data_IF_751363245793
#
_entry.id   IF_751363245793
#
_cell.length_a   1.000
_cell.length_b   1.000
_cell.length_c   1.000
_cell.angle_alpha   90.00
_cell.angle_beta   90.00
_cell.angle_gamma   90.00
#
_symmetry.space_group_name_H-M   'P 1'
#
loop_
_entity.id
_entity.type
_entity.pdbx_description
1 polymer ?
#
# COMPACT_ATOMS: atom_id res chain seq x y z
N UNK A 1 13.95 11.52 -12.22
CA UNK A 1 12.46 12.45 -12.84
C UNK A 1 12.39 13.53 -11.59
N UNK A 2 12.18 14.74 -11.42
CA UNK A 2 12.06 15.50 -10.39
C UNK A 2 10.90 15.25 -9.75
N UNK A 3 10.64 15.50 -8.17
CA UNK A 3 9.64 15.56 -7.23
C UNK A 3 8.31 16.08 -7.97
N UNK A 4 8.87 17.68 -8.19
CA UNK A 4 7.78 18.76 -8.93
C UNK A 4 7.13 17.67 -10.13
N UNK A 5 8.60 17.15 -11.24
CA UNK A 5 7.68 16.68 -12.94
C UNK A 5 6.61 15.48 -12.26
N UNK A 6 6.94 15.01 -11.26
CA UNK A 6 5.98 13.82 -11.12
C UNK A 6 4.48 14.14 -10.65
N UNK A 7 4.50 14.96 -9.97
CA UNK A 7 3.20 15.71 -9.23
C UNK A 7 2.43 16.72 -10.48
N UNK A 8 3.49 17.39 -11.46
CA UNK A 8 2.77 18.08 -12.31
C UNK A 8 2.14 16.99 -13.43
N UNK A 9 2.57 15.82 -13.57
CA UNK A 9 2.32 14.81 -14.48
C UNK A 9 0.93 14.25 -13.97
N UNK A 10 1.01 14.19 -12.94
CA UNK A 10 -0.08 12.80 -12.12
C UNK A 10 -1.00 14.14 -11.69
N UNK A 11 -1.24 15.35 -11.08
CA UNK A 11 -2.67 16.19 -10.53
C UNK A 11 -2.92 16.30 -12.14
N UNK A 12 -2.29 16.43 -13.26
CA UNK A 12 -2.65 16.72 -14.63
C UNK A 12 -3.38 15.62 -15.07
N UNK A 13 -3.11 14.58 -14.98
CA UNK A 13 -4.40 13.25 -15.48
C UNK A 13 -5.57 13.28 -15.24
N UNK A 14 -5.94 13.94 -13.93
CA UNK A 14 -7.09 14.39 -13.69
C UNK A 14 -8.19 15.08 -13.96
N UNK A 15 -7.60 16.01 -14.74
CA UNK A 15 -8.12 16.81 -16.00
C UNK A 15 -8.32 16.37 -16.87
N UNK A 16 -7.16 15.27 -17.49
CA UNK A 16 -7.63 14.18 -18.84
C UNK A 16 -8.70 13.67 -18.75
N UNK A 17 -9.39 13.03 -17.76
CA UNK A 17 -10.55 11.86 -17.99
C UNK A 17 -11.62 12.71 -17.62
N UNK A 18 -12.22 13.48 -17.78
CA UNK A 18 -13.53 14.58 -18.00
C UNK A 18 -13.90 13.25 -19.72
N UNK A 19 -14.97 12.92 -19.61
CA UNK A 19 -15.75 12.44 -21.01
C UNK A 19 -15.32 13.73 -21.40
N UNK A 20 -15.12 13.50 -22.68
CA UNK A 20 -14.75 14.09 -23.89
C UNK A 20 -13.31 14.60 -24.23
N UNK A 21 -12.80 13.48 -25.02
CA UNK A 21 -11.73 13.21 -26.00
C UNK A 21 -11.11 12.17 -26.43
N UNK A 22 -12.48 11.87 -27.20
CA UNK A 22 -11.62 10.84 -28.53
C UNK A 22 -11.02 11.03 -29.64
N UNK A 23 -9.59 11.36 -29.15
CA UNK A 23 -8.30 11.69 -29.79
C UNK A 23 -6.66 12.24 -29.07
N UNK A 24 -6.40 11.17 -29.78
CA UNK A 24 -4.83 11.54 -29.58
C UNK A 24 -4.42 11.23 -27.74
N UNK A 25 -2.76 10.63 -27.71
CA UNK A 25 -2.28 10.54 -25.94
C UNK A 25 -1.34 12.13 -26.17
N UNK A 26 -2.58 13.33 -25.94
CA UNK A 26 -1.88 14.39 -25.46
C UNK A 26 -1.32 13.96 -24.51
N UNK A 27 -0.20 15.52 -23.83
CA UNK A 27 0.14 15.17 -22.56
C UNK A 27 -0.47 15.99 -21.78
N UNK A 28 -1.29 15.70 -20.29
CA UNK A 28 -2.11 16.17 -19.32
C UNK A 28 -1.51 17.86 -19.43
N UNK A 29 -2.94 18.43 -19.70
CA UNK A 29 -2.94 19.86 -19.41
C UNK A 29 -2.20 20.31 -17.61
N UNK A 30 -2.05 21.63 -17.69
CA UNK A 30 -1.01 22.26 -16.38
C UNK A 30 -2.59 21.61 -15.30
N UNK A 31 -2.60 21.59 -13.52
CA UNK A 31 -3.08 21.31 -12.58
C UNK A 31 -3.85 22.56 -12.77
N UNK A 32 -5.07 22.28 -12.35
CA UNK A 32 -6.18 23.64 -11.91
C UNK A 32 -5.94 23.75 -10.04
N UNK A 33 -5.47 24.27 -9.17
CA UNK A 33 -5.24 24.45 -7.93
C UNK A 33 -6.72 25.11 -7.40
N UNK A 34 -7.56 25.43 -8.02
CA UNK A 34 -8.70 25.97 -7.83
C UNK A 34 -9.69 24.72 -7.62
N UNK A 35 -10.20 23.96 -8.44
CA UNK A 35 -10.91 22.66 -8.75
C UNK A 35 -10.18 21.49 -7.90
N UNK A 36 -8.38 21.53 -7.63
CA UNK A 36 -8.16 20.34 -6.68
C UNK A 36 -8.21 20.94 -5.25
N UNK A 37 -8.08 22.12 -4.97
CA UNK A 37 -8.38 22.33 -3.67
C UNK A 37 -10.37 22.32 -3.39
N UNK A 38 -10.92 22.87 -3.97
CA UNK A 38 -12.18 22.53 -4.25
C UNK A 38 -12.17 21.08 -3.43
N UNK A 39 -11.94 19.65 -4.77
CA UNK A 39 -12.20 18.09 -4.31
C UNK A 39 -11.55 17.70 -3.06
N UNK A 40 -10.04 18.52 -2.54
CA UNK A 40 -9.63 18.15 -1.14
C UNK A 40 -10.50 18.67 -0.04
N UNK A 41 -11.46 20.21 -0.46
CA UNK A 41 -12.12 20.62 0.53
C UNK A 41 -13.63 19.57 0.96
N UNK A 42 -13.93 18.94 -0.22
CA UNK A 42 -15.37 18.59 -0.60
C UNK A 42 -15.01 16.98 -0.03
N UNK A 43 -13.89 16.37 0.09
CA UNK A 43 -13.18 14.98 0.57
C UNK A 43 -13.15 15.14 2.18
N UNK A 44 -12.96 16.35 2.84
CA UNK A 44 -12.54 16.82 3.95
C UNK A 44 -14.36 16.84 4.65
N UNK A 45 -14.56 17.58 3.83
CA UNK A 45 -16.01 17.53 4.51
C UNK A 45 -17.08 16.09 4.68
N UNK A 46 -16.69 15.37 3.15
CA UNK A 46 -17.63 14.08 3.15
C UNK A 46 -16.90 12.92 4.37
N UNK A 47 -15.78 13.55 4.72
CA UNK A 47 -14.84 12.40 5.68
C UNK A 47 -15.48 12.98 7.07
N UNK A 48 -15.53 13.94 7.51
CA UNK A 48 -16.42 14.99 8.35
C UNK A 48 -18.05 14.34 9.07
N UNK A 49 -18.63 14.28 7.61
CA UNK A 49 -20.38 13.84 7.62
C UNK A 49 -20.03 11.94 7.99
N UNK A 50 -19.13 11.32 6.57
CA UNK A 50 -18.73 9.24 7.01
C UNK A 50 -18.51 9.54 8.46
N UNK A 51 -17.64 10.35 8.96
CA UNK A 51 -16.90 9.43 10.42
C UNK A 51 -18.31 10.40 11.75
N UNK A 52 -18.90 11.31 11.46
CA UNK A 52 -19.50 11.70 12.18
C UNK A 52 -19.00 12.24 13.44
N UNK A 53 -17.22 12.61 13.06
CA UNK A 53 -16.78 13.49 13.75
C UNK A 53 -15.84 15.00 12.88
N UNK A 54 -16.08 16.11 13.63
CA UNK A 54 -15.35 17.25 13.08
C UNK A 54 -13.75 17.29 13.07
N UNK A 55 -13.43 17.32 11.51
CA UNK A 55 -11.70 17.20 11.68
C UNK A 55 -11.14 18.37 12.49
N UNK A 56 -9.87 18.89 12.80
CA UNK A 56 -9.24 18.79 13.91
C UNK A 56 -9.13 20.44 12.71
N UNK A 57 -9.35 21.76 13.59
CA UNK A 57 -9.89 22.92 12.56
C UNK A 57 -8.21 23.56 12.36
N UNK A 58 -7.39 23.67 13.30
CA UNK A 58 -6.13 24.00 13.08
C UNK A 58 -4.99 22.82 11.53
N UNK A 59 -5.89 21.56 12.13
CA UNK A 59 -5.44 20.75 10.97
C UNK A 59 -5.34 20.75 9.74
N UNK A 60 -6.65 20.89 9.69
CA UNK A 60 -7.69 21.76 8.22
C UNK A 60 -6.78 22.61 8.22
N UNK A 61 -6.52 23.50 8.60
CA UNK A 61 -6.24 25.31 7.98
C UNK A 61 -4.83 24.80 7.98
N UNK A 62 -4.14 24.41 8.45
CA UNK A 62 -2.21 23.86 7.98
C UNK A 62 -2.23 23.02 6.43
N UNK A 63 -3.06 21.63 6.47
CA UNK A 63 -3.51 21.22 5.56
C UNK A 63 -4.01 21.92 4.45
N UNK A 64 -5.14 23.26 3.94
CA UNK A 64 -5.60 23.35 2.90
C UNK A 64 -4.14 24.49 2.32
N UNK A 65 -3.92 25.56 3.55
CA UNK A 65 -2.71 26.45 2.84
C UNK A 65 -1.35 25.50 2.72
N UNK A 66 -0.95 24.70 3.39
CA UNK A 66 0.60 23.81 3.00
C UNK A 66 -0.07 23.43 1.04
N UNK A 67 -1.74 22.86 0.73
CA UNK A 67 -1.86 22.08 -0.49
C UNK A 67 -1.49 22.94 -1.22
N UNK A 68 -2.41 24.41 -1.13
CA UNK A 68 -2.59 25.76 -2.19
C UNK A 68 -1.21 25.62 -2.55
N UNK A 69 -0.18 26.30 -1.13
CA UNK A 69 1.11 26.46 -1.98
C UNK A 69 2.03 25.70 -2.34
N UNK A 70 1.97 23.97 -2.05
CA UNK A 70 2.48 23.15 -3.01
C UNK A 70 2.19 22.89 -4.31
N UNK A 71 0.84 23.19 -4.53
CA UNK A 71 -0.14 23.24 -5.77
C UNK A 71 0.59 24.45 -6.64
N UNK A 72 0.85 25.48 -6.35
CA UNK A 72 1.27 27.08 -6.35
C UNK A 72 2.90 26.50 -7.40
N UNK A 73 3.27 25.75 -6.20
CA UNK A 73 4.61 25.44 -6.27
C UNK A 73 5.58 24.71 -7.72
N UNK A 74 4.05 23.52 -7.46
CA UNK A 74 4.36 23.25 -9.15
C UNK A 74 3.89 23.32 -10.24
N UNK A 75 2.49 24.25 -10.23
CA UNK A 75 2.15 25.23 -11.21
C UNK A 75 3.06 25.84 -11.67
N UNK A 76 3.85 26.43 -11.11
CA UNK A 76 4.35 28.17 -11.45
C UNK A 76 6.23 27.84 -11.79
N UNK A 77 6.69 26.68 -10.81
CA UNK A 77 7.63 26.02 -11.25
C UNK A 77 8.19 24.67 -12.13
N UNK A 78 7.04 23.90 -11.59
CA UNK A 78 6.86 22.56 -12.86
C UNK A 78 8.14 21.89 -12.07
N UNK A 79 9.01 21.13 -12.92
CA UNK A 79 10.26 20.70 -12.99
C UNK A 79 11.04 21.02 -11.86
N UNK A 80 11.12 22.42 -11.91
CA UNK A 80 11.94 23.21 -10.62
C UNK A 80 11.58 23.50 -8.95
N UNK A 81 10.29 22.92 -9.50
CA UNK A 81 9.77 23.25 -8.16
C UNK A 81 10.52 22.50 -6.42
N UNK A 82 10.41 23.33 -5.60
CA UNK A 82 11.06 22.72 -4.02
C UNK A 82 10.15 22.61 -2.90
N UNK A 83 10.11 21.33 -3.14
CA UNK A 83 9.16 20.54 -2.51
C UNK A 83 9.45 19.81 -1.01
N UNK A 84 9.48 20.22 0.10
CA UNK A 84 9.82 19.58 1.22
C UNK A 84 8.41 18.70 1.63
N UNK A 85 8.98 17.38 2.82
CA UNK A 85 8.59 16.55 3.08
C UNK A 85 7.42 16.81 3.27
N UNK A 86 6.86 17.80 4.12
CA UNK A 86 5.61 18.17 4.26
C UNK A 86 4.56 18.90 2.97
N UNK A 87 4.88 19.37 2.30
CA UNK A 87 4.39 19.76 1.36
C UNK A 87 4.24 18.50 -0.15
N UNK A 88 4.90 18.02 0.01
CA UNK A 88 5.28 16.35 -0.29
C UNK A 88 3.77 15.51 -0.05
N UNK A 89 3.62 15.46 1.36
CA UNK A 89 2.65 14.96 2.21
C UNK A 89 1.03 15.49 2.32
N UNK A 90 1.51 16.86 1.79
CA UNK A 90 0.37 17.80 1.46
C UNK A 90 -0.24 17.36 -0.18
N UNK A 91 0.60 17.71 -1.32
CA UNK A 91 0.29 17.16 -2.34
C UNK A 91 -0.22 15.94 -2.58
N UNK A 92 0.16 15.07 -1.38
CA UNK A 92 -0.33 13.06 -2.03
C UNK A 92 -1.51 13.67 -1.27
N UNK A 93 -2.17 14.56 -0.18
CA UNK A 93 -3.78 14.57 0.06
C UNK A 93 -4.69 14.95 -0.64
N UNK A 94 -4.18 16.35 -1.87
CA UNK A 94 -4.52 16.33 -2.96
C UNK A 94 -4.93 15.38 -4.34
N UNK A 95 -3.72 13.91 -4.22
CA UNK A 95 -3.65 13.43 -5.36
C UNK A 95 -5.26 12.38 -4.52
N UNK A 96 -4.95 12.24 -3.39
CA UNK A 96 -5.53 11.30 -2.90
C UNK A 96 -7.15 12.09 -2.87
N UNK A 97 -7.84 13.27 -2.99
CA UNK A 97 -8.75 13.62 -3.70
C UNK A 97 -8.91 13.50 -4.66
N UNK A 98 -8.38 13.89 -5.89
CA UNK A 98 -8.74 14.48 -7.50
C UNK A 98 -9.38 13.09 -8.14
N UNK A 99 -8.96 12.07 -7.52
CA UNK A 99 -9.95 10.85 -7.84
C UNK A 99 -8.54 9.85 -9.03
N UNK A 100 -7.06 10.31 -8.72
CA UNK A 100 -6.24 9.69 -9.64
C UNK A 100 -5.75 8.58 -9.02
N UNK A 101 -5.23 8.60 -7.71
CA UNK A 101 -4.91 7.58 -6.83
C UNK A 101 -5.85 7.87 -5.67
N UNK A 102 -6.78 7.62 -5.54
CA UNK A 102 -7.79 7.73 -4.36
C UNK A 102 -6.86 6.55 -3.21
N UNK A 103 -7.07 7.40 -1.98
CA UNK A 103 -6.79 6.20 -0.84
C UNK A 103 -8.28 6.27 -0.44
N UNK A 104 -8.89 4.78 -0.11
CA UNK A 104 -10.37 4.50 0.18
C UNK A 104 -10.11 3.56 1.34
N UNK A 105 -11.26 4.16 2.40
CA UNK A 105 -10.84 3.25 3.91
C UNK A 105 -11.78 2.19 3.70
N UNK A 106 -11.37 1.04 4.33
CA UNK A 106 -12.04 -0.34 4.35
C UNK A 106 -12.98 -0.26 5.24
N UNK A 107 -14.59 -0.37 5.19
CA UNK A 107 -15.24 -0.77 6.12
C UNK A 107 -16.28 -2.07 5.78
N UNK A 108 -16.70 -2.78 6.45
CA UNK A 108 -17.11 -4.35 5.95
C UNK A 108 -16.72 -4.98 4.86
N UNK A 109 -15.27 -5.00 5.27
CA UNK A 109 -14.80 -5.67 4.14
C UNK A 109 -14.64 -4.82 2.71
N UNK A 110 -15.07 -3.60 2.48
CA UNK A 110 -15.43 -3.17 1.40
C UNK A 110 -15.28 -1.82 1.71
N UNK A 111 -15.56 -0.74 0.62
CA UNK A 111 -15.39 0.52 0.65
C UNK A 111 -16.61 0.72 0.18
N UNK A 112 -16.69 2.72 0.47
CA UNK A 112 -17.33 3.60 -0.24
C UNK A 112 -17.72 3.83 -1.46
N UNK A 113 -18.35 3.10 -2.31
CA UNK A 113 -18.77 3.37 -3.62
C UNK A 113 -18.94 4.61 -3.98
N UNK A 114 -19.42 5.24 -3.30
CA UNK A 114 -20.10 6.76 -3.72
C UNK A 114 -19.37 7.89 -3.16
N UNK A 115 -17.61 7.65 -3.06
CA UNK A 115 -16.62 8.83 -2.53
C UNK A 115 -16.50 8.99 -4.05
N UNK A 116 -16.37 10.81 -3.78
CA UNK A 116 -16.10 10.83 -5.38
C UNK A 116 -14.63 11.03 -6.00
N UNK A 117 -13.22 10.48 -4.61
CA UNK A 117 -12.18 10.40 -5.15
C UNK A 117 -12.18 8.50 -5.84
N UNK A 118 -13.53 7.69 -5.45
CA UNK A 118 -13.43 6.68 -6.09
C UNK A 118 -13.32 6.81 -7.62
N UNK A 119 -14.35 8.10 -8.72
CA UNK A 119 -15.26 8.12 -9.06
C UNK A 119 -14.33 7.30 -10.92
N UNK A 120 -13.35 7.67 -11.28
CA UNK A 120 -12.82 6.74 -12.30
C UNK A 120 -12.09 5.52 -12.21
N UNK A 121 -12.12 4.74 -10.85
CA UNK A 121 -12.08 3.31 -10.25
C UNK A 121 -13.44 2.42 -9.84
N UNK A 122 -14.43 3.01 -9.65
CA UNK A 122 -15.37 2.56 -9.34
C UNK A 122 -16.41 1.27 -10.30
N UNK A 123 -16.22 1.84 -11.52
CA UNK A 123 -16.52 0.44 -12.00
C UNK A 123 -15.89 -0.47 -12.41
N UNK A 124 -14.58 -0.20 -11.96
CA UNK A 124 -13.66 -1.33 -11.97
C UNK A 124 -13.56 -2.13 -11.03
N UNK A 125 -13.77 -1.55 -9.56
CA UNK A 125 -13.67 -1.97 -8.07
C UNK A 125 -15.02 -2.57 -7.92
N UNK A 126 -16.31 -2.16 -8.91
CA UNK A 126 -17.19 -2.55 -8.30
C UNK A 126 -17.81 -3.97 -9.05
N UNK A 127 -17.00 -3.76 -10.10
CA UNK A 127 -17.08 -5.34 -10.76
C UNK A 127 -16.46 -6.74 -9.94
N UNK A 128 -15.47 -6.63 -9.41
CA UNK A 128 -15.03 -7.81 -8.74
C UNK A 128 -15.27 -7.33 -6.72
N UNK A 129 -16.52 -7.06 -6.53
CA UNK A 129 -16.76 -6.44 -5.02
C UNK A 129 -16.47 -7.61 -4.39
N UNK A 130 -16.69 -9.22 -4.51
CA UNK A 130 -16.76 -10.36 -3.89
C UNK A 130 -15.19 -10.86 -3.42
N UNK A 131 -14.69 -10.77 -4.40
CA UNK A 131 -12.95 -10.68 -4.56
C UNK A 131 -12.51 -9.75 -3.48
N UNK A 132 -12.90 -8.28 -3.74
CA UNK A 132 -12.27 -7.17 -3.12
C UNK A 132 -12.42 -7.71 -1.39
N UNK A 133 -13.98 -8.30 -1.07
CA UNK A 133 -14.00 -8.85 0.36
C UNK A 133 -13.49 -9.65 0.94
N UNK A 134 -13.06 -10.79 -0.23
CA UNK A 134 -12.07 -11.47 0.14
C UNK A 134 -10.62 -10.96 0.46
N UNK A 135 -9.84 -10.65 -0.54
CA UNK A 135 -8.90 -10.05 -0.13
C UNK A 135 -8.69 -9.10 1.03
N UNK A 136 -9.87 -8.28 1.03
CA UNK A 136 -9.89 -7.18 2.45
C UNK A 136 -10.05 -8.08 3.86
N UNK A 137 -11.04 -9.40 3.78
CA UNK A 137 -10.31 -10.13 5.12
C UNK A 137 -9.71 -10.72 5.28
N UNK A 138 -8.83 -10.85 4.12
CA UNK A 138 -7.32 -11.60 3.97
C UNK A 138 -6.20 -10.36 4.76
N UNK A 139 -6.73 -9.53 4.51
CA UNK A 139 -5.79 -8.22 4.97
C UNK A 139 -5.58 -8.05 6.43
N UNK A 140 -4.54 -8.33 7.41
CA UNK A 140 -4.53 -7.94 8.84
C UNK A 140 -3.03 -6.88 9.06
N UNK A 141 -3.74 -6.04 9.89
CA UNK A 141 -2.58 -4.93 10.67
C UNK A 141 -1.68 -6.12 11.18
N UNK A 142 -0.21 -5.88 11.54
CA UNK A 142 0.69 -6.16 12.41
C UNK A 142 0.48 -5.33 13.55
N UNK A 143 -0.17 -5.99 14.70
CA UNK A 143 -0.06 -4.93 15.61
C UNK A 143 1.09 -5.23 16.96
N UNK A 144 1.60 -4.45 17.19
CA UNK A 144 3.00 -4.62 18.38
C UNK A 144 2.90 -3.84 19.58
N UNK A 145 1.65 -4.13 20.94
CA UNK A 145 1.52 -3.39 21.68
C UNK A 145 2.86 -2.45 22.11
N UNK A 146 4.35 -2.38 22.61
CA UNK A 146 5.50 -1.79 22.20
C UNK A 146 5.73 -0.77 21.49
N UNK A 147 5.14 -0.88 20.35
CA UNK A 147 5.04 0.42 19.46
C UNK A 147 4.33 1.59 19.70
N UNK A 148 4.72 3.23 18.99
CA UNK A 148 4.36 4.37 19.46
C UNK A 148 3.25 4.61 18.93
N UNK A 149 2.41 3.60 17.30
CA UNK A 149 1.67 3.62 16.71
C UNK A 149 0.25 2.16 16.97
N UNK A 150 0.88 1.17 18.33
CA UNK A 150 0.36 0.13 18.22
C UNK A 150 0.29 -1.16 17.29
N UNK A 151 1.14 -0.17 16.31
CA UNK A 151 1.28 -1.68 14.93
C UNK A 151 2.49 -1.35 13.89
N UNK A 152 3.07 -1.86 13.10
CA UNK A 152 4.41 -2.20 12.41
C UNK A 152 3.71 -2.24 11.22
N UNK A 153 2.66 -2.82 10.46
CA UNK A 153 2.89 -2.67 9.13
C UNK A 153 1.29 -4.17 8.71
N UNK A 154 1.88 -4.34 8.01
CA UNK A 154 0.31 -5.84 7.25
C UNK A 154 1.02 -6.55 7.20
N UNK A 155 0.06 -7.93 7.14
CA UNK A 155 0.41 -9.27 6.98
C UNK A 155 -1.07 -9.60 6.31
N UNK A 156 -0.69 -11.13 5.44
CA UNK A 156 -2.21 -11.41 5.01
C UNK A 156 -2.05 -13.13 5.31
N UNK A 157 -3.47 -13.49 4.56
CA UNK A 157 -3.38 -14.98 5.02
C UNK A 157 -3.14 -15.69 3.57
N UNK A 158 -2.42 -16.46 3.41
CA UNK A 158 -1.89 -17.06 2.34
C UNK A 158 -2.24 -18.43 2.79
N UNK A 159 -2.23 -19.31 3.96
CA UNK A 159 -2.74 -20.40 4.54
C UNK A 159 -3.64 -20.68 5.58
N UNK A 160 -4.47 -21.43 6.46
CA UNK A 160 -5.32 -21.53 7.31
C UNK A 160 -4.44 -21.73 8.61
N UNK A 161 -4.31 -20.23 9.32
CA UNK A 161 -3.18 -19.67 10.36
C UNK A 161 -1.79 -19.51 9.89
N UNK A 162 -1.78 -19.06 8.46
CA UNK A 162 -0.61 -18.74 7.91
C UNK A 162 -0.42 -17.47 7.19
N UNK A 163 0.68 -16.46 7.68
CA UNK A 163 0.37 -15.32 7.22
C UNK A 163 1.93 -14.95 6.51
N UNK A 164 1.75 -14.06 5.54
CA UNK A 164 2.75 -13.51 4.91
C UNK A 164 3.11 -11.88 5.17
N UNK A 165 4.38 -11.38 5.43
CA UNK A 165 4.26 -10.07 5.33
C UNK A 165 6.00 -9.48 4.85
N UNK A 166 6.06 -8.33 5.11
CA UNK A 166 7.86 -8.05 5.18
C UNK A 166 9.05 -8.98 6.26
N UNK A 167 10.19 -8.99 5.78
CA UNK A 167 10.90 -9.52 7.16
C UNK A 167 11.26 -8.34 7.86
N UNK A 168 11.58 -7.08 7.21
CA UNK A 168 11.28 -5.47 8.46
C UNK A 168 10.47 -5.50 9.13
N UNK A 169 9.04 -5.68 9.01
CA UNK A 169 7.82 -5.99 9.67
C UNK A 169 8.01 -7.00 11.10
N UNK A 170 8.72 -8.01 10.66
CA UNK A 170 9.05 -9.00 11.68
C UNK A 170 9.78 -8.77 12.29
N UNK A 171 11.09 -7.93 11.97
CA UNK A 171 12.36 -7.45 12.56
C UNK A 171 11.39 -6.15 13.62
N UNK A 172 10.78 -5.45 13.25
CA UNK A 172 9.93 -4.62 14.13
C UNK A 172 9.59 -4.93 15.28
N UNK A 173 8.97 -6.21 15.21
CA UNK A 173 7.64 -6.85 15.91
C UNK A 173 8.99 -8.06 17.05
N UNK A 174 9.84 -7.87 16.66
CA UNK A 174 11.01 -8.77 17.74
C UNK A 174 11.92 -8.41 18.25
N UNK A 175 12.51 -9.05 19.25
CA UNK A 175 14.06 -8.53 19.85
C UNK A 175 15.03 -9.81 19.53
N UNK A 176 16.68 -8.84 19.06
CA UNK A 176 17.57 -9.23 18.52
C UNK A 176 17.00 -10.17 17.03
N UNK A 177 16.80 -9.91 16.20
CA UNK A 177 16.35 -10.49 15.19
C UNK A 177 17.65 -10.76 14.04
N UNK A 178 17.56 -11.61 13.63
CA UNK A 178 18.67 -11.94 12.32
C UNK A 178 17.88 -13.10 11.77
N UNK A 179 18.31 -13.21 10.59
CA UNK A 179 18.31 -14.11 9.21
C UNK A 179 19.68 -15.03 9.42
N UNK A 180 19.25 -16.06 8.53
CA UNK A 180 20.43 -17.03 8.39
C UNK A 180 19.79 -18.04 7.68
N UNK A 181 20.41 -18.36 5.96
CA UNK A 181 19.86 -19.52 5.39
C UNK A 181 18.08 -19.44 5.50
N UNK A 182 17.68 -18.69 5.61
CA UNK A 182 15.95 -18.75 5.40
C UNK A 182 15.08 -18.91 6.63
N UNK A 183 16.06 -19.03 7.59
CA UNK A 183 15.59 -19.47 8.59
C UNK A 183 15.84 -18.07 10.14
N UNK A 184 14.86 -17.69 10.78
CA UNK A 184 15.02 -16.12 11.67
C UNK A 184 15.20 -16.91 12.67
N UNK A 185 16.24 -16.30 13.25
CA UNK A 185 16.92 -15.74 15.10
C UNK A 185 16.40 -14.84 15.44
N UNK A 186 15.69 -14.94 16.96
CA UNK A 186 15.30 -13.92 17.57
C UNK A 186 14.41 -14.19 18.56
N UNK A 187 13.44 -13.36 19.38
CA UNK A 187 12.27 -13.87 20.08
C UNK A 187 11.38 -12.53 19.72
N UNK A 188 9.45 -13.27 18.79
CA UNK A 188 8.86 -12.33 19.40
C UNK A 188 8.13 -11.55 20.51
N UNK A 189 8.09 -10.11 20.18
CA UNK A 189 7.79 -9.48 21.53
C UNK A 189 6.38 -9.82 22.27
N UNK A 190 6.23 -9.73 23.36
CA UNK A 190 5.08 -9.90 23.93
C UNK A 190 3.73 -9.39 23.01
N UNK A 191 2.65 -10.09 23.28
CA UNK A 191 1.18 -9.73 22.71
C UNK A 191 1.26 -9.27 21.14
N UNK A 192 2.46 -9.44 20.02
CA UNK A 192 2.14 -9.33 18.84
C UNK A 192 1.14 -10.29 18.49
N UNK A 193 0.49 -9.68 17.39
CA UNK A 193 -0.97 -10.04 16.98
C UNK A 193 -1.33 -9.64 15.21
N UNK A 194 -1.69 -10.36 14.45
CA UNK A 194 -2.18 -10.10 13.31
C UNK A 194 -3.82 -9.85 13.67
N UNK A 195 -4.19 -8.70 13.39
CA UNK A 195 -5.73 -7.92 13.24
C UNK A 195 -6.31 -7.94 11.73
N UNK A 196 -7.10 -8.51 11.50
CA UNK A 196 -7.73 -8.92 10.19
C UNK A 196 -9.04 -7.96 10.60
N UNK A 197 -9.24 -7.47 11.48
CA UNK A 197 -10.79 -6.61 11.80
C UNK A 197 -10.24 -4.85 11.91
N UNK A 198 -8.98 -4.21 11.46
CA UNK A 198 -8.76 -3.32 11.79
C UNK A 198 -9.42 -2.29 10.69
N UNK A 199 -10.26 -1.80 10.71
CA UNK A 199 -10.98 -0.71 9.84
C UNK A 199 -11.78 0.46 10.46
N UNK A 200 -12.06 1.33 9.45
CA UNK A 200 -13.11 2.20 9.61
C UNK A 200 -14.40 1.94 10.56
N UNK A 201 -14.74 2.56 11.72
CA UNK A 201 -15.33 2.16 12.32
C UNK A 201 -15.44 0.95 13.15
N UNK A 202 -14.24 0.29 13.20
CA UNK A 202 -14.14 -0.54 13.89
C UNK A 202 -14.69 -2.12 13.41
N UNK A 203 -13.69 -3.15 13.20
CA UNK A 203 -14.24 -4.25 12.77
C UNK A 203 -14.61 -5.45 13.69
N UNK A 204 -14.86 -6.64 13.47
CA UNK A 204 -15.20 -7.50 14.49
C UNK A 204 -14.04 -8.12 15.44
N UNK A 205 -14.06 -7.85 16.82
CA UNK A 205 -12.84 -8.18 17.56
C UNK A 205 -12.43 -9.85 17.81
N UNK A 206 -13.60 -10.70 17.04
CA UNK A 206 -12.55 -11.98 17.02
C UNK A 206 -12.08 -12.34 15.43
N UNK A 207 -11.57 -11.36 15.02
CA UNK A 207 -10.21 -11.15 13.97
C UNK A 207 -9.44 -11.18 13.87
N UNK A 208 -8.98 -11.14 15.68
CA UNK A 208 -7.57 -11.00 16.15
C UNK A 208 -6.85 -12.01 16.99
N UNK A 209 -5.87 -12.37 15.70
CA UNK A 209 -5.23 -13.72 15.91
C UNK A 209 -3.72 -13.52 16.50
N UNK A 210 -3.55 -13.74 17.79
CA UNK A 210 -1.30 -13.71 18.20
C UNK A 210 -0.86 -14.38 17.15
N UNK A 211 0.97 -13.89 16.74
CA UNK A 211 1.53 -14.73 16.28
C UNK A 211 1.86 -15.56 17.06
N UNK A 212 1.88 -16.48 17.16
CA UNK A 212 2.90 -18.10 17.48
C UNK A 212 4.29 -18.24 17.26
N UNK A 213 4.51 -18.22 15.96
CA UNK A 213 5.76 -19.07 15.64
C UNK A 213 5.79 -18.17 14.14
N UNK A 214 8.01 -18.09 14.05
CA UNK A 214 7.82 -17.58 12.55
C UNK A 214 8.29 -19.20 11.54
N UNK A 215 8.01 -19.13 10.54
CA UNK A 215 7.85 -20.27 9.70
C UNK A 215 9.26 -20.10 9.08
N UNK A 216 9.52 -19.52 8.63
CA UNK A 216 10.66 -19.00 7.51
C UNK A 216 10.85 -17.40 7.02
N UNK A 217 11.75 -17.09 6.87
CA UNK A 217 12.05 -15.50 6.09
C UNK A 217 12.62 -15.79 4.92
N UNK A 218 13.04 -14.85 4.00
CA UNK A 218 13.57 -14.26 2.38
C UNK A 218 14.58 -14.54 2.92
N UNK A 219 15.67 -14.88 1.90
CA UNK A 219 16.87 -14.84 2.18
C UNK A 219 17.31 -12.98 1.94
N UNK A 220 18.44 -13.04 2.48
CA UNK A 220 19.31 -11.79 3.00
C UNK A 220 19.70 -11.55 1.66
N UNK A 221 19.87 -9.77 1.29
CA UNK A 221 20.46 -9.86 0.04
C UNK A 221 22.17 -9.18 0.09
N UNK A 222 23.22 -9.49 -0.78
CA UNK A 222 24.06 -9.43 -0.41
C UNK A 222 24.61 -8.16 -0.13
N UNK A 223 25.43 -7.25 1.23
CA UNK A 223 25.57 -6.16 1.66
C UNK A 223 25.63 -4.95 0.98
N UNK A 224 26.80 -5.69 -0.62
CA UNK A 224 27.35 -4.78 -1.64
C UNK A 224 26.52 -4.55 -2.94
N UNK A 225 25.09 -5.22 -2.57
CA UNK A 225 23.95 -4.80 -3.67
C UNK A 225 23.01 -3.91 -3.16
N UNK A 226 23.35 -3.40 -1.32
CA UNK A 226 22.16 -2.45 -1.42
C UNK A 226 22.13 -1.54 -2.04
N UNK A 227 20.99 -0.76 -2.07
CA UNK A 227 20.01 0.35 -3.22
C UNK A 227 21.25 1.35 -2.39
N UNK A 228 21.91 2.58 -3.80
CA UNK A 228 22.66 3.05 -3.09
C UNK A 228 22.69 4.24 -2.57
N UNK A 229 20.89 4.56 -2.52
CA UNK A 229 20.49 5.71 -2.36
C UNK A 229 19.14 5.87 -1.09
N UNK A 230 18.80 4.73 -1.29
CA UNK A 230 17.51 4.30 -0.02
C UNK A 230 18.03 3.34 0.62
N UNK A 231 17.58 3.74 2.22
CA UNK A 231 18.37 2.83 3.00
C UNK A 231 17.20 1.51 3.58
N UNK A 232 17.54 0.64 3.31
CA UNK A 232 17.47 -0.54 3.76
C UNK A 232 16.92 -1.30 2.59
N UNK A 233 16.50 -0.78 1.58
CA UNK A 233 16.32 -1.30 0.07
C UNK A 233 17.70 -2.02 -0.36
N UNK A 234 17.51 -3.61 -0.96
CA UNK A 234 18.27 -4.25 -1.68
C UNK A 234 17.19 -5.42 -2.36
N UNK A 235 17.66 -4.59 -3.69
CA UNK A 235 17.11 -5.69 -4.59
C UNK A 235 17.50 -7.07 -4.98
N UNK A 236 18.23 -7.69 -4.40
CA UNK A 236 19.26 -8.61 -4.40
C UNK A 236 18.42 -9.50 -2.94
N UNK A 237 17.65 -9.12 -1.94
CA UNK A 237 17.14 -10.08 -1.18
C UNK A 237 16.00 -10.25 -1.33
N UNK A 238 15.38 -10.92 -0.88
CA UNK A 238 13.55 -11.05 -0.48
C UNK A 238 13.31 -11.16 1.03
N UNK A 239 12.60 -9.76 1.05
CA UNK A 239 12.12 -8.84 2.35
C UNK A 239 10.72 -9.53 2.76
N UNK A 240 10.88 -11.00 2.92
CA UNK A 240 9.66 -11.52 3.44
C UNK A 240 9.61 -12.68 4.55
N UNK A 241 8.63 -12.38 5.53
CA UNK A 241 8.54 -13.18 6.15
C UNK A 241 6.99 -14.45 6.36
N UNK A 242 7.22 -15.20 6.61
CA UNK A 242 6.14 -16.13 6.80
C UNK A 242 5.79 -16.57 8.33
N UNK A 243 4.56 -16.43 8.78
CA UNK A 243 3.64 -16.63 10.37
C UNK A 243 2.86 -17.28 10.63
N UNK A 244 3.52 -18.00 11.40
CA UNK A 244 1.92 -18.56 11.95
C UNK A 244 1.21 -18.23 12.87
N UNK A 245 -0.01 -18.05 12.92
CA UNK A 245 -0.64 -17.40 13.40
C UNK A 245 -1.52 -18.57 15.00
N UNK A 246 -1.99 -18.48 15.70
CA UNK A 246 -2.48 -19.37 16.85
C UNK A 246 -3.99 -19.53 16.02
N UNK A 247 -4.49 -20.81 16.22
CA UNK A 247 -6.06 -21.27 15.84
C UNK A 247 -6.38 -20.96 16.93
N UNK A 248 -7.88 -20.44 16.66
CA UNK A 248 -8.50 -20.16 18.20
C UNK A 248 -10.53 -20.97 17.88
N UNK A 249 -10.46 -21.37 18.88
CA UNK A 249 -11.76 -22.27 18.74
C UNK A 249 -13.02 -21.58 18.04
N UNK A 250 -13.93 -21.44 17.25
CA UNK A 250 -14.91 -20.64 16.93
C UNK A 250 -15.17 -19.38 16.16
N UNK A 251 -13.58 -19.31 16.21
CA UNK A 251 -13.18 -18.06 15.37
C UNK A 251 -12.69 -18.18 13.53
N UNK A 252 -13.41 -18.05 13.15
CA UNK A 252 -13.02 -18.59 11.32
C UNK A 252 -11.91 -17.59 11.13
N UNK A 253 -10.86 -17.98 10.55
CA UNK A 253 -9.59 -17.39 9.68
C UNK A 253 -10.12 -17.08 8.66
N UNK A 254 -9.75 -16.30 7.75
CA UNK A 254 -9.96 -15.58 6.41
C UNK A 254 -9.43 -16.42 5.42
N UNK A 255 -10.63 -16.45 4.65
CA UNK A 255 -10.27 -17.14 3.31
C UNK A 255 -9.00 -16.80 2.88
N UNK A 256 -7.73 -17.79 2.78
CA UNK A 256 -6.21 -17.50 1.70
C UNK A 256 -6.73 -16.81 0.65
N UNK A 257 -5.53 -15.69 0.39
CA UNK A 257 -5.62 -15.26 -1.23
C UNK A 257 -4.73 -16.26 -1.83
N UNK A 258 -5.24 -16.21 -3.21
CA UNK A 258 -4.04 -17.04 -4.22
C UNK A 258 -2.90 -15.96 -4.75
N UNK A 259 -1.75 -16.37 -4.88
CA UNK A 259 -0.43 -16.18 -5.30
C UNK A 259 -0.63 -15.77 -6.88
N UNK A 260 -0.18 -15.19 -7.58
CA UNK A 260 0.47 -15.18 -9.01
C UNK A 260 1.89 -16.06 -8.59
N UNK A 261 1.98 -17.47 -9.42
CA UNK A 261 3.17 -18.13 -9.35
C UNK A 261 3.62 -17.75 -10.75
N UNK A 262 5.27 -18.18 -10.59
CA UNK A 262 6.02 -18.06 -12.39
C UNK A 262 5.59 -19.13 -12.83
N UNK A 263 5.38 -20.19 -12.27
CA UNK A 263 5.26 -22.05 -12.40
C UNK A 263 3.81 -22.19 -13.45
N UNK A 264 2.88 -21.13 -13.04
CA UNK A 264 1.80 -21.37 -13.19
C UNK A 264 1.44 -21.08 -15.25
N UNK A 265 0.91 -22.59 -15.56
CA UNK A 265 0.52 -22.68 -16.95
C UNK A 265 -0.41 -21.93 -17.74
N UNK A 266 -1.17 -20.94 -17.20
CA UNK A 266 -2.22 -20.19 -17.69
C UNK A 266 -1.38 -18.48 -18.06
N UNK A 267 -0.45 -18.30 -16.88
CA UNK A 267 -0.37 -16.91 -17.05
C UNK A 267 1.42 -17.03 -17.47
N UNK A 268 1.72 -18.13 -17.66
CA UNK A 268 3.24 -18.21 -17.85
C UNK A 268 3.71 -17.61 -17.05
N UNK A 269 3.85 -16.64 -15.77
CA UNK A 269 4.70 -15.70 -14.77
C UNK A 269 4.44 -14.44 -15.20
N UNK A 270 3.91 -14.05 -16.26
CA UNK A 270 3.59 -12.92 -17.07
C UNK A 270 2.51 -12.16 -16.70
N UNK A 271 1.60 -12.13 -15.22
CA UNK A 271 0.84 -11.27 -14.95
C UNK A 271 1.47 -10.09 -14.78
N UNK A 272 2.54 -9.73 -13.88
CA UNK A 272 3.00 -8.49 -13.39
C UNK A 272 3.90 -7.66 -14.68
N UNK A 273 2.72 -7.10 -15.66
CA UNK A 273 3.51 -6.36 -16.52
C UNK A 273 2.78 -5.20 -16.68
N UNK A 274 3.58 -4.14 -16.80
CA UNK A 274 3.71 -2.76 -16.97
C UNK A 274 2.77 -2.59 -17.69
N UNK A 275 1.92 -1.32 -17.32
CA UNK A 275 0.49 -0.78 -16.95
C UNK A 275 -0.55 -1.50 -16.95
N UNK A 276 -0.69 -3.12 -16.27
CA UNK A 276 -1.57 -3.77 -15.94
C UNK A 276 -2.44 -2.76 -14.17
N UNK A 277 -3.90 -2.96 -14.59
CA UNK A 277 -4.51 -2.51 -13.20
C UNK A 277 -3.68 -3.07 -11.93
N UNK A 278 -3.75 -2.39 -11.00
CA UNK A 278 -3.63 -3.12 -9.18
C UNK A 278 -4.48 -2.63 -8.12
N UNK A 279 -4.50 -2.91 -7.49
CA UNK A 279 -5.05 -2.24 -6.25
C UNK A 279 -4.45 -3.35 -4.94
N UNK A 280 -4.09 -2.02 -4.11
CA UNK A 280 -3.23 -2.00 -2.78
C UNK A 280 -3.87 -2.88 -1.59
N UNK A 281 -4.01 -3.15 -0.66
CA UNK A 281 -4.46 -3.55 0.75
C UNK A 281 -3.77 -3.49 1.40
N UNK A 282 -3.51 -3.01 2.31
CA UNK A 282 -2.81 -2.82 3.92
C UNK A 282 -3.04 -1.32 4.51
N UNK A 283 -2.42 -1.49 5.77
CA UNK A 283 -2.57 -0.39 6.68
C UNK A 283 -1.41 0.46 7.00
N UNK A 284 -1.11 1.96 6.07
CA UNK A 284 -0.81 2.99 6.19
C UNK A 284 -0.93 3.26 7.51
N UNK A 285 0.61 3.84 7.82
CA UNK A 285 0.69 4.61 9.47
C UNK A 285 1.86 3.83 10.02
N UNK A 286 3.76 4.42 9.60
CA UNK A 286 4.67 3.82 10.49
C UNK A 286 5.18 4.93 11.49
N UNK A 287 5.20 5.13 12.23
CA UNK A 287 6.05 6.05 13.27
C UNK A 287 7.43 6.80 12.71
N UNK A 288 8.01 6.25 11.70
CA UNK A 288 9.52 6.27 11.19
C UNK A 288 8.85 6.54 9.87
N UNK A 289 7.59 6.43 8.93
CA UNK A 289 7.13 6.95 7.84
C UNK A 289 8.16 8.79 7.89
N UNK A 290 8.58 8.83 6.46
CA UNK A 290 8.73 10.16 6.05
C UNK A 290 8.10 10.78 5.43
N UNK A 291 6.76 10.97 5.17
CA UNK A 291 5.70 11.53 4.92
C UNK A 291 4.75 11.08 6.22
N UNK A 292 4.03 12.29 6.61
CA UNK A 292 3.05 12.22 7.71
C UNK A 292 1.35 11.81 6.41
N UNK A 293 1.04 10.85 7.33
CA UNK A 293 -0.54 10.57 7.06
C UNK A 293 -1.06 11.73 7.89
N UNK A 294 -1.33 12.92 6.75
CA UNK A 294 -2.19 14.17 6.89
C UNK A 294 -3.53 14.00 7.11
N UNK A 295 -4.06 12.97 6.78
CA UNK A 295 -5.75 12.65 7.27
C UNK A 295 -5.86 12.00 8.96
N UNK A 296 -4.65 11.05 9.06
CA UNK A 296 -4.67 10.73 10.45
C UNK A 296 -4.74 12.19 11.27
N UNK A 297 -3.94 13.46 10.93
CA UNK A 297 -3.68 14.29 11.43
C UNK A 297 -5.09 15.29 11.93
N UNK A 298 -5.97 15.09 11.05
CA UNK A 298 -7.78 15.78 11.02
C UNK A 298 -8.57 14.76 11.86
N UNK A 299 -8.22 13.70 11.73
CA UNK A 299 -9.27 12.43 12.36
C UNK A 299 -8.17 11.76 13.16
N UNK A 300 -8.60 11.73 14.40
CA UNK A 300 -7.71 10.78 15.22
C UNK A 300 -8.91 9.34 14.90
N UNK A 301 -9.42 8.87 14.69
CA UNK A 301 -10.36 8.05 14.27
C UNK A 301 -9.97 7.00 13.11
N UNK A 302 -9.11 7.73 11.68
CA UNK A 302 -8.63 7.15 11.08
C UNK A 302 -7.10 6.59 10.93
N UNK A 303 -6.58 6.62 12.07
CA UNK A 303 -5.32 6.19 12.30
C UNK A 303 -5.29 5.15 12.18
N UNK A 304 -4.11 4.45 11.26
CA UNK A 304 -4.27 2.91 11.36
C UNK A 304 -5.19 2.27 10.69
N UNK A 305 -6.24 1.93 9.86
CA UNK A 305 -7.41 1.42 9.67
C UNK A 305 -7.15 0.92 8.42
N UNK A 306 -7.31 -0.30 7.51
CA UNK A 306 -7.34 -0.76 6.67
C UNK A 306 -7.72 0.30 5.87
N UNK A 307 -6.88 0.49 4.28
CA UNK A 307 -7.20 1.13 3.39
C UNK A 307 -6.65 0.19 1.76
N UNK A 308 -7.63 0.62 1.11
CA UNK A 308 -7.77 0.23 -0.46
C UNK A 308 -7.28 1.10 -0.99
N UNK A 309 -5.82 0.82 -2.40
CA UNK A 309 -5.57 1.70 -3.15
C UNK A 309 -5.42 1.26 -4.32
N UNK A 310 -6.01 2.01 -5.20
CA UNK A 310 -5.93 1.08 -7.04
C UNK A 310 -4.71 2.43 -7.76
N UNK A 311 -4.23 1.58 -8.52
CA UNK A 311 -3.52 2.30 -9.00
C UNK A 311 -3.02 1.18 -10.03
N UNK A 312 -1.83 1.53 -10.80
CA UNK A 312 -0.83 0.74 -12.11
C UNK A 312 0.65 0.26 -11.77
N UNK A 313 1.01 -1.02 -12.30
CA UNK A 313 2.16 -1.39 -12.44
C UNK A 313 3.09 -0.24 -13.39
N UNK A 314 3.66 0.51 -13.07
CA UNK A 314 4.65 1.15 -13.38
C UNK A 314 5.95 0.33 -14.26
N UNK A 315 6.39 -0.48 -13.54
CA UNK A 315 7.40 -1.40 -14.19
C UNK A 315 7.39 -2.88 -13.97
N UNK A 316 7.11 -3.47 -15.00
CA UNK A 316 6.92 -5.12 -15.23
C UNK A 316 7.93 -5.84 -14.55
N UNK A 317 7.94 -7.37 -14.52
CA UNK A 317 8.88 -8.07 -14.12
C UNK A 317 10.20 -8.07 -14.92
N UNK A 318 11.08 -7.53 -14.60
CA UNK A 318 12.35 -7.58 -15.20
C UNK A 318 12.60 -6.07 -16.06
N UNK A 319 11.94 -5.49 -15.65
CA UNK A 319 11.65 -4.38 -16.31
C UNK A 319 12.60 -3.03 -15.45
N UNK A 320 12.93 -3.48 -13.64
CA UNK A 320 13.13 -3.00 -13.05
C UNK A 320 14.27 -2.67 -13.04
N UNK A 321 15.50 -1.94 -13.11
CA UNK A 321 17.01 -1.54 -13.03
C UNK A 321 17.46 -2.38 -11.65
N UNK A 322 18.52 -2.37 -11.92
CA UNK A 322 19.52 -3.00 -11.04
C UNK A 322 18.84 -4.16 -10.94
N UNK A 323 17.63 -5.19 -10.73
CA UNK A 323 16.98 -6.10 -10.70
C UNK A 323 17.51 -7.37 -10.91
N UNK A 324 18.45 -8.09 -10.93
CA UNK A 324 19.14 -8.89 -11.52
C UNK A 324 18.38 -10.83 -11.57
N UNK A 325 17.41 -10.40 -10.44
CA UNK A 325 16.95 -11.31 -10.44
C UNK A 325 15.23 -11.13 -10.49
N UNK A 326 14.98 -10.30 -11.64
CA UNK A 326 13.99 -10.38 -12.35
C UNK A 326 12.34 -10.26 -11.12
N UNK A 327 11.83 -9.99 -9.92
CA UNK A 327 11.56 -10.11 -9.20
C UNK A 327 10.97 -9.09 -8.58
N UNK A 328 11.65 -7.98 -8.71
CA UNK A 328 11.01 -6.68 -8.53
C UNK A 328 9.83 -6.27 -9.57
N UNK A 329 8.83 -5.40 -8.97
CA UNK A 329 8.01 -4.70 -10.03
C UNK A 329 7.40 -3.44 -9.02
N UNK A 330 7.38 -2.19 -9.79
CA UNK A 330 6.57 -1.08 -9.73
C UNK A 330 5.44 -0.71 -9.83
N UNK A 331 4.75 -0.36 -8.95
CA UNK A 331 3.35 0.43 -8.67
C UNK A 331 2.96 2.26 -8.51
N UNK A 332 2.15 2.67 -8.49
CA UNK A 332 1.92 4.40 -8.65
C UNK A 332 0.52 4.62 -7.94
N UNK A 333 0.18 3.28 -7.45
CA UNK A 333 -0.93 3.24 -6.30
C UNK A 333 -0.39 4.44 -5.01
N UNK A 334 -1.11 5.18 -4.53
CA UNK A 334 -0.67 5.68 -3.11
C UNK A 334 -0.71 5.05 -1.71
N UNK A 335 0.66 4.97 -1.72
CA UNK A 335 0.79 4.39 -0.32
C UNK A 335 1.66 5.63 0.51
N UNK A 336 1.15 5.23 1.93
CA UNK A 336 1.80 6.45 3.05
C UNK A 336 2.50 5.16 4.07
N UNK A 337 3.67 6.08 4.15
CA UNK A 337 4.56 4.95 5.05
C UNK A 337 3.74 4.44 6.11
N UNK A 338 4.00 2.69 6.11
CA UNK A 338 3.75 1.57 7.07
C UNK A 338 2.97 1.06 6.37
N UNK A 339 2.62 1.15 4.89
CA UNK A 339 1.95 0.17 3.79
C UNK A 339 3.14 -1.11 3.18
N UNK A 340 4.18 -1.10 4.22
CA UNK A 340 4.77 -2.29 3.91
C UNK A 340 4.16 -3.80 4.42
N UNK A 341 4.36 -4.28 3.58
CA UNK A 341 4.26 -5.71 3.56
C UNK A 341 2.41 -6.25 3.03
N UNK A 342 1.79 -4.93 2.49
CA UNK A 342 0.47 -4.86 1.56
C UNK A 342 0.14 -5.50 0.40
N UNK A 343 -0.66 -6.47 0.25
CA UNK A 343 -1.13 -6.65 -1.18
C UNK A 343 -0.92 -6.01 -2.12
N UNK A 344 -0.19 -6.25 -3.34
CA UNK A 344 -0.24 -6.12 -4.42
C UNK A 344 -1.13 -6.58 -5.40
N UNK A 345 -2.30 -6.30 -5.59
CA UNK A 345 -3.60 -7.12 -5.97
C UNK A 345 -3.84 -7.01 -7.52
N UNK A 346 -3.86 -8.01 -8.46
CA UNK A 346 -4.76 -7.61 -9.67
C UNK A 346 -5.74 -7.08 -9.97
N UNK A 347 -6.45 -6.28 -10.44
CA UNK A 347 -7.74 -5.95 -10.69
C UNK A 347 -8.36 -6.34 -12.20
N UNK A 348 -7.48 -7.20 -13.19
CA UNK A 348 -8.28 -7.27 -14.29
C UNK A 348 -8.41 -9.14 -14.69
N UNK A 349 -7.51 -9.76 -14.36
CA UNK A 349 -7.60 -11.14 -13.96
C UNK A 349 -8.77 -11.56 -12.66
N UNK A 350 -9.84 -11.36 -12.73
CA UNK A 350 -10.90 -11.80 -12.18
C UNK A 350 -10.60 -11.17 -10.11
N UNK A 351 -9.47 -10.37 -10.24
CA UNK A 351 -9.49 -9.13 -8.92
C UNK A 351 -9.15 -10.15 -7.74
N UNK A 352 -8.37 -11.34 -7.91
CA UNK A 352 -7.97 -12.20 -6.77
C UNK A 352 -6.64 -12.43 -6.26
N UNK A 353 -5.96 -12.37 -7.63
CA UNK A 353 -4.38 -13.24 -7.95
C UNK A 353 -3.64 -11.67 -7.02
N UNK A 354 -2.68 -12.08 -6.03
CA UNK A 354 -1.75 -10.98 -5.50
C UNK A 354 -0.87 -11.00 -6.26
N UNK A 355 0.10 -10.39 -6.92
CA UNK A 355 0.85 -10.13 -7.60
C UNK A 355 2.34 -9.83 -7.13
N UNK A 356 1.55 -8.77 -6.11
CA UNK A 356 3.08 -8.50 -5.18
C UNK A 356 3.13 -8.22 -3.59
N UNK A 357 4.25 -8.06 -3.22
CA UNK A 357 4.42 -7.80 -1.65
C UNK A 357 4.94 -6.79 -1.43
N UNK A 358 4.71 -5.52 -1.44
CA UNK A 358 4.59 -3.91 -1.31
C UNK A 358 5.99 -4.32 0.02
N UNK A 359 7.41 -3.60 -0.34
CA UNK A 359 8.29 -3.14 0.56
C UNK A 359 8.48 -1.82 0.61
N UNK A 360 8.37 -0.81 -0.26
CA UNK A 360 9.79 0.26 -0.01
C UNK A 360 9.09 1.28 -0.98
N UNK A 361 8.99 2.39 -0.72
CA UNK A 361 8.47 3.43 -1.85
C UNK A 361 9.22 4.70 -1.61
N UNK A 362 9.24 5.73 -3.00
CA UNK A 362 10.30 6.77 -2.70
C UNK A 362 8.98 7.99 -2.91
N UNK A 363 9.25 9.09 -2.17
CA UNK A 363 8.27 10.44 -2.31
C UNK A 363 8.32 10.64 -4.01
N UNK A 364 9.13 10.17 -4.34
CA UNK A 364 9.08 11.18 -6.12
C UNK A 364 8.69 9.27 -6.69
N UNK A 365 7.49 8.89 -6.26
CA UNK A 365 6.82 7.97 -6.91
C UNK A 365 6.60 6.68 -7.66
N UNK A 366 7.83 6.26 -7.05
CA UNK A 366 7.90 4.51 -7.51
C UNK A 366 7.59 4.26 -6.06
N UNK A 367 7.14 2.88 -6.24
CA UNK A 367 6.65 2.07 -4.89
C UNK A 367 7.14 1.39 -5.34
N UNK A 368 7.43 -0.09 -4.60
CA UNK A 368 8.12 -1.16 -5.19
C UNK A 368 7.67 -2.30 -4.24
N UNK A 369 7.05 -3.39 -4.91
CA UNK A 369 6.92 -5.01 -4.34
C UNK A 369 7.47 -5.91 -4.83
N UNK A 370 7.82 -6.91 -4.24
CA UNK A 370 8.66 -7.75 -4.89
C UNK A 370 7.38 -8.66 -5.79
N UNK A 371 7.83 -9.14 -7.13
CA UNK A 371 6.61 -9.54 -7.71
C UNK A 371 6.99 -11.31 -7.50
N UNK A 372 5.52 -11.70 -7.20
CA UNK A 372 5.50 -12.94 -6.17
C UNK A 372 5.62 -14.32 -7.38
N UNK A 373 5.33 -14.30 -8.97
CA UNK A 373 5.90 -14.40 -9.78
C UNK A 373 7.12 -14.92 -10.22
N UNK A 374 7.92 -14.05 -9.57
CA UNK A 374 9.29 -13.80 -9.98
C UNK A 374 10.12 -14.81 -8.41
N UNK A 375 9.17 -14.36 -7.62
CA UNK A 375 10.16 -15.08 -5.98
C UNK A 375 9.22 -16.85 -5.93
N UNK A 376 8.80 -17.36 -6.73
CA UNK A 376 8.05 -18.33 -6.60
C UNK A 376 8.86 -19.58 -6.08
N UNK A 377 10.24 -19.46 -6.38
CA UNK A 377 11.58 -21.01 -5.94
C UNK A 377 11.66 -20.43 -4.62
N UNK A 378 11.84 -18.93 -4.51
CA UNK A 378 12.12 -18.11 -3.15
C UNK A 378 11.32 -18.86 -2.20
N UNK A 379 9.78 -18.53 -2.21
CA UNK A 379 8.31 -18.83 -1.65
C UNK A 379 8.50 -19.78 -1.33
N UNK A 380 8.78 -20.81 -2.41
CA UNK A 380 8.72 -22.28 -1.91
C UNK A 380 9.28 -22.67 -0.66
N UNK A 381 10.53 -22.31 -0.86
CA UNK A 381 11.59 -22.71 0.12
C UNK A 381 11.04 -21.82 1.46
N UNK A 382 10.39 -20.75 1.55
CA UNK A 382 9.89 -20.55 2.72
C UNK A 382 8.78 -20.56 3.57
N UNK A 383 7.51 -20.70 2.50
CA UNK A 383 6.19 -21.61 2.90
C UNK A 383 6.39 -22.80 2.62
N UNK A 384 5.90 -23.85 3.81
CA UNK A 384 5.85 -25.02 3.84
C UNK A 384 4.37 -25.06 3.54
N UNK A 385 4.63 -26.47 2.63
CA UNK A 385 3.58 -27.00 1.36
C UNK A 385 2.99 -26.53 0.44
N UNK A 386 4.06 -25.41 0.18
CA UNK A 386 4.00 -24.22 -1.14
C UNK A 386 3.56 -25.37 -2.10
#
# INVERSE_FOLDING_TARGET
MSVGSAYERLLGESQSGGLEHAGGGGAPGPPDPERLMTQLSDEVGRLEEHLGERADPEARKRLMRGAEYALREVVDHGVDAQLGMRDVARLEAVVHSDGTRPVLFVEDDFFDVTAPAVATWAAALSRIEAELRTVCRAAGRVNDPSSLLGYQGTAWAIDEGVVVTNYHVLEAISTHPSRTDGQFGGELKPGVAVDFGAEVGGGPPNRVFRISRVLGVGRAGAPERAHPTVPRVNFDGLDLAVLQLDRVSGRPFPTPVEVARGDDEATRGALASRGRKVYIVGFPGSAGSTSPDVFAELFAGVKGVKRLTPGVLTEGRGEVDEDERRWIISHDASTLGGSSGSLVVDLEAEGRKVLGLHFAGVPDRVNWAHGLEGATPELAAAIPGW
#
